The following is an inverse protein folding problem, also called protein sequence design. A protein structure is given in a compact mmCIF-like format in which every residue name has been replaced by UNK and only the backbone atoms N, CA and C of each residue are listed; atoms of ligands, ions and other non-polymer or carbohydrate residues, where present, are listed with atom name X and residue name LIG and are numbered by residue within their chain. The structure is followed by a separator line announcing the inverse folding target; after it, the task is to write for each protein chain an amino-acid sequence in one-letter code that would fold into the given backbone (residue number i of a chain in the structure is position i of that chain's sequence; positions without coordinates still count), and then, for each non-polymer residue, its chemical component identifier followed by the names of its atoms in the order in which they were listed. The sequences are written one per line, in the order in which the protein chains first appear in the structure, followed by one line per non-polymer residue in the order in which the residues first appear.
data_IF_555391082507
#
_entry.id   IF_555391082507
#
_cell.length_a   1.000
_cell.length_b   1.000
_cell.length_c   1.000
_cell.angle_alpha   90.00
_cell.angle_beta   90.00
_cell.angle_gamma   90.00
#
_symmetry.space_group_name_H-M   'P 1'
#
loop_
_entity.id
_entity.type
_entity.pdbx_description
1 polymer ?
#
# COMPACT_ATOMS: atom_id res chain seq x y z
N UNK A 1 13.90 24.57 -11.44
CA UNK A 1 12.91 24.14 -11.44
C UNK A 1 12.72 24.01 -10.32
N UNK A 2 11.47 24.12 -9.27
CA UNK A 2 10.88 24.10 -7.66
C UNK A 2 10.14 22.98 -7.79
N UNK A 3 11.39 22.39 -6.99
CA UNK A 3 10.99 20.59 -6.62
C UNK A 3 9.76 21.44 -5.67
N UNK A 4 8.77 20.64 -6.05
CA UNK A 4 7.52 21.05 -4.71
C UNK A 4 7.99 19.80 -3.69
N UNK A 5 8.64 20.15 -2.73
CA UNK A 5 8.32 19.08 -1.53
C UNK A 5 7.31 18.38 -1.23
N UNK A 6 7.06 17.15 -1.79
CA UNK A 6 5.30 16.44 -1.54
C UNK A 6 6.01 16.37 0.02
N UNK A 7 4.99 16.57 0.67
CA UNK A 7 4.84 15.93 2.40
C UNK A 7 3.91 15.06 2.39
N UNK A 8 4.02 14.29 3.63
CA UNK A 8 3.20 13.58 4.28
C UNK A 8 3.02 13.50 5.94
N UNK A 9 2.08 13.77 6.55
CA UNK A 9 1.79 13.58 8.11
C UNK A 9 2.21 12.35 8.78
N UNK A 10 3.34 12.43 9.94
CA UNK A 10 4.09 11.39 10.26
C UNK A 10 2.12 10.36 10.60
N UNK A 11 1.43 11.29 11.48
CA UNK A 11 -0.04 10.56 11.64
C UNK A 11 -0.54 9.76 10.59
N UNK A 12 -0.43 10.24 9.41
CA UNK A 12 -0.63 9.37 8.06
C UNK A 12 -0.17 7.91 7.51
N UNK A 13 1.06 8.40 7.66
CA UNK A 13 1.62 7.10 8.00
C UNK A 13 1.93 5.97 8.77
N UNK A 14 1.45 5.93 9.81
CA UNK A 14 1.21 5.26 11.20
C UNK A 14 -0.02 5.21 10.93
N UNK A 15 -1.31 5.66 10.54
CA UNK A 15 -2.73 5.40 10.77
C UNK A 15 -3.41 5.30 9.93
N UNK A 16 -2.90 5.67 8.53
CA UNK A 16 -3.82 5.38 7.50
C UNK A 16 -2.75 4.55 6.40
N UNK A 17 -1.66 4.87 6.01
CA UNK A 17 -0.92 4.23 4.76
C UNK A 17 -0.64 3.06 4.89
N UNK A 18 0.46 2.77 5.88
CA UNK A 18 0.66 1.24 6.69
C UNK A 18 -0.30 0.39 6.99
N UNK A 19 -1.68 1.03 8.06
CA UNK A 19 -2.40 -0.16 8.19
C UNK A 19 -3.36 -0.26 6.95
N UNK A 20 -3.58 0.35 5.95
CA UNK A 20 -3.93 0.09 4.49
C UNK A 20 -3.46 -0.90 3.30
N UNK A 21 -2.20 -0.80 3.52
CA UNK A 21 -1.17 -0.98 2.61
C UNK A 21 -1.44 -3.18 3.36
N UNK A 22 -0.88 -3.25 4.35
CA UNK A 22 -1.33 -4.25 5.39
C UNK A 22 -2.55 -4.98 4.96
N UNK A 23 -4.20 -4.32 5.18
CA UNK A 23 -4.96 -4.35 4.72
C UNK A 23 -5.48 -5.06 2.94
N UNK A 24 -5.01 -4.45 2.43
CA UNK A 24 -4.94 -4.64 0.61
C UNK A 24 -3.81 -6.01 0.37
N UNK A 25 -3.03 -6.34 1.34
CA UNK A 25 -2.24 -7.65 1.13
C UNK A 25 -2.93 -8.64 1.05
N UNK A 26 -3.54 -8.38 2.84
CA UNK A 26 -4.45 -9.94 3.40
C UNK A 26 -5.32 -9.96 2.41
N UNK A 27 -6.26 -8.91 1.61
CA UNK A 27 -7.38 -8.84 0.86
C UNK A 27 -7.21 -9.55 -0.67
N UNK A 28 -6.06 -9.02 -1.38
CA UNK A 28 -5.63 -9.90 -2.32
C UNK A 28 -5.43 -11.00 -2.28
N UNK A 29 -4.30 -11.51 -0.99
CA UNK A 29 -4.59 -13.20 -0.73
C UNK A 29 -5.65 -13.85 -0.55
N UNK A 30 -6.42 -13.31 0.30
CA UNK A 30 -7.47 -13.80 0.44
C UNK A 30 -8.61 -14.27 -1.14
N UNK A 31 -8.74 -12.96 -1.84
CA UNK A 31 -9.59 -12.64 -2.81
C UNK A 31 -9.43 -13.88 -3.93
N UNK A 32 -8.36 -13.41 -3.98
CA UNK A 32 -7.36 -14.94 -5.19
C UNK A 32 -7.34 -16.04 -4.62
N UNK A 33 -7.11 -16.54 -3.23
CA UNK A 33 -7.25 -17.85 -3.22
C UNK A 33 -8.64 -18.64 -3.12
N UNK A 34 -9.36 -17.55 -2.53
CA UNK A 34 -10.87 -18.08 -3.30
C UNK A 34 -11.53 -18.51 -4.35
N UNK A 35 -11.05 -17.80 -5.54
CA UNK A 35 -11.33 -17.85 -6.93
C UNK A 35 -10.07 -19.08 -7.15
N UNK A 36 -8.93 -19.64 -7.18
CA UNK A 36 -8.00 -20.24 -7.49
C UNK A 36 -9.03 -22.02 -7.10
N UNK A 37 -9.27 -21.67 -5.72
CA UNK A 37 -9.62 -22.82 -5.18
C UNK A 37 -11.46 -23.10 -5.45
N UNK A 38 -12.11 -22.41 -5.64
CA UNK A 38 -13.48 -22.67 -6.19
C UNK A 38 -13.26 -23.45 -7.32
N UNK A 39 -14.45 -24.55 -6.88
CA UNK A 39 -13.86 -26.39 -7.68
C UNK A 39 -14.84 -26.06 -9.06
N UNK A 40 -15.40 -24.25 -9.15
CA UNK A 40 -16.37 -23.98 -10.23
C UNK A 40 -15.58 -23.49 -11.36
N UNK A 41 -14.58 -22.68 -11.20
CA UNK A 41 -13.92 -21.65 -11.59
C UNK A 41 -12.88 -22.76 -12.99
N UNK A 42 -13.69 -21.34 -14.21
CA UNK A 42 -12.98 -22.55 -15.51
C UNK A 42 -11.63 -22.13 -15.81
N UNK A 43 -10.67 -23.16 -16.53
CA UNK A 43 -9.19 -22.59 -16.06
C UNK A 43 -8.76 -21.65 -16.79
N UNK A 44 -9.26 -20.89 -17.50
CA UNK A 44 -8.84 -19.29 -18.16
C UNK A 44 -9.19 -18.19 -16.88
N UNK A 45 -10.24 -18.52 -15.88
CA UNK A 45 -10.44 -17.70 -14.97
C UNK A 45 -9.62 -17.84 -13.73
N UNK A 46 -9.03 -19.20 -13.59
CA UNK A 46 -8.05 -19.19 -12.77
C UNK A 46 -6.79 -18.77 -13.18
N UNK A 47 -6.22 -18.95 -14.29
CA UNK A 47 -4.89 -18.03 -15.09
C UNK A 47 -5.01 -17.00 -14.93
N UNK A 48 -5.78 -15.98 -15.07
CA UNK A 48 -6.54 -14.37 -15.03
C UNK A 48 -5.99 -14.05 -13.59
N UNK A 49 -6.62 -15.15 -12.80
CA UNK A 49 -6.57 -14.42 -11.63
C UNK A 49 -5.19 -14.70 -11.14
N UNK A 50 -4.26 -15.47 -11.69
CA UNK A 50 -3.02 -16.12 -10.97
C UNK A 50 -2.08 -15.14 -11.31
N UNK A 51 -2.27 -14.48 -12.80
CA UNK A 51 -1.51 -13.42 -13.49
C UNK A 51 -1.82 -12.07 -12.65
N UNK A 52 -2.97 -11.67 -12.34
CA UNK A 52 -3.27 -10.53 -11.45
C UNK A 52 -3.11 -10.56 -10.02
N UNK A 53 -2.22 -12.02 -9.59
CA UNK A 53 -1.89 -12.22 -8.31
C UNK A 53 -0.40 -11.63 -8.03
N UNK A 54 0.36 -11.91 -9.62
CA UNK A 54 1.85 -11.51 -9.87
C UNK A 54 1.98 -10.18 -9.69
N UNK A 55 1.34 -9.45 -10.20
CA UNK A 55 1.01 -8.39 -10.96
C UNK A 55 0.99 -7.65 -9.52
N UNK A 56 0.01 -7.69 -8.76
CA UNK A 56 -0.09 -7.20 -7.58
C UNK A 56 1.10 -7.20 -6.28
N UNK A 57 1.34 -8.84 -6.46
CA UNK A 57 3.12 -9.02 -5.60
C UNK A 57 3.76 -8.13 -5.84
N UNK A 58 4.28 -7.99 -7.37
CA UNK A 58 5.21 -6.80 -7.74
C UNK A 58 5.15 -5.77 -6.86
N UNK A 59 3.58 -5.44 -7.64
CA UNK A 59 3.28 -3.55 -7.38
C UNK A 59 3.62 -3.36 -5.67
N UNK A 60 3.28 -4.45 -4.87
CA UNK A 60 3.20 -4.39 -3.23
C UNK A 60 4.47 -4.53 -2.79
N UNK A 61 5.63 -5.27 -3.53
CA UNK A 61 6.65 -5.43 -2.85
C UNK A 61 7.44 -4.35 -3.61
N UNK A 62 7.62 -2.94 -4.73
CA UNK A 62 8.20 -2.02 -5.00
C UNK A 62 7.48 -0.70 -4.09
N UNK A 63 6.43 -0.54 -3.64
CA UNK A 63 5.69 0.28 -2.51
C UNK A 63 6.38 0.06 -1.52
N UNK A 64 6.84 -1.59 -0.57
CA UNK A 64 7.10 -1.76 0.27
C UNK A 64 8.80 -0.96 0.46
N UNK A 65 9.42 -1.78 -0.79
CA UNK A 65 10.92 -1.04 -1.05
C UNK A 65 11.41 0.68 -0.61
N UNK A 66 10.20 0.85 -1.12
CA UNK A 66 9.96 2.51 -0.75
C UNK A 66 9.72 3.14 0.39
N UNK A 67 8.93 2.32 0.60
CA UNK A 67 8.11 2.99 1.90
C UNK A 67 9.09 2.12 2.99
N UNK A 68 9.72 1.62 2.81
CA UNK A 68 11.11 0.94 3.93
C UNK A 68 11.99 1.99 4.31
N UNK A 69 12.45 2.69 2.92
CA UNK A 69 13.82 3.98 3.26
C UNK A 69 12.86 5.31 4.27
N UNK A 70 11.38 5.02 4.19
CA UNK A 70 10.74 6.47 4.41
C UNK A 70 10.83 5.98 6.10
N UNK A 71 10.01 4.58 6.41
CA UNK A 71 10.19 4.33 7.62
C UNK A 71 10.91 3.90 8.36
N UNK A 72 12.37 3.96 7.79
CA UNK A 72 13.92 4.22 8.25
C UNK A 72 14.37 5.64 8.70
N UNK A 73 13.83 6.04 7.63
CA UNK A 73 14.75 7.63 7.67
C UNK A 73 13.79 8.67 8.42
N UNK A 74 12.70 8.23 8.76
CA UNK A 74 11.82 9.15 9.85
C UNK A 74 11.32 8.40 11.03
N UNK A 75 12.09 7.58 11.82
CA UNK A 75 11.67 6.54 12.36
C UNK A 75 11.30 7.29 13.82
N UNK A 76 12.24 8.46 14.12
CA UNK A 76 12.17 8.72 15.20
C UNK A 76 10.70 9.47 15.32
N UNK A 77 10.37 10.21 13.98
CA UNK A 77 9.20 11.10 13.97
C UNK A 77 7.67 10.38 14.11
N UNK A 78 8.11 8.87 13.62
CA UNK A 78 7.01 8.24 13.20
C UNK A 78 6.53 7.56 14.84
N UNK A 79 7.64 7.41 15.92
CA UNK A 79 7.91 6.76 17.01
C UNK A 79 6.70 7.72 17.64
N UNK A 80 7.51 9.06 17.90
CA UNK A 80 6.88 10.09 18.49
C UNK A 80 5.59 10.54 18.33
N UNK A 81 5.12 10.57 17.42
CA UNK A 81 3.71 10.57 16.72
C UNK A 81 2.62 9.64 17.28
N UNK A 82 3.43 8.52 17.06
CA UNK A 82 2.20 7.46 17.64
C UNK A 82 2.42 7.10 19.37
N UNK A 83 3.46 7.79 20.09
CA UNK A 83 3.05 8.24 21.27
C UNK A 83 2.52 9.05 22.04
N UNK A 84 2.32 10.19 20.73
CA UNK A 84 1.71 11.69 21.34
C UNK A 84 1.29 12.24 20.29
N UNK A 85 0.04 12.03 19.78
CA UNK A 85 -0.61 12.81 18.91
C UNK A 85 -0.37 14.07 18.78
N UNK A 86 -0.01 14.64 19.45
CA UNK A 86 1.03 16.29 19.21
C UNK A 86 2.51 16.64 18.98
N UNK A 87 3.17 15.48 18.62
CA UNK A 87 4.12 15.35 18.03
C UNK A 87 4.49 15.17 16.71
N UNK A 88 2.93 15.21 15.71
CA UNK A 88 2.97 15.03 14.59
C UNK A 88 3.66 15.88 13.62
N UNK A 89 4.13 15.71 12.67
CA UNK A 89 5.21 16.27 11.91
C UNK A 89 4.94 16.16 10.21
N UNK A 90 4.77 17.04 9.86
CA UNK A 90 5.02 17.08 7.96
C UNK A 90 6.63 16.58 7.71
N UNK A 91 6.51 15.44 7.46
CA UNK A 91 7.30 14.61 6.88
C UNK A 91 8.07 14.91 5.39
N UNK A 92 9.60 15.75 4.88
CA UNK A 92 9.25 15.40 3.33
C UNK A 92 9.84 14.33 2.70
N UNK A 93 8.87 14.23 1.70
CA UNK A 93 9.16 12.86 0.83
C UNK A 93 10.49 12.87 -0.61
N UNK A 94 11.09 12.01 -0.34
CA UNK A 94 12.30 12.45 -1.71
C UNK A 94 10.87 11.50 -2.77
N UNK A 95 11.29 11.45 -3.86
CA UNK A 95 10.65 10.90 -5.22
C UNK A 95 10.39 9.73 -5.41
N UNK A 96 10.72 8.97 -4.93
CA UNK A 96 10.27 7.02 -4.28
C UNK A 96 9.97 7.07 -3.67
N UNK A 97 9.64 7.88 -1.92
CA UNK A 97 8.59 8.09 -0.76
C UNK A 97 7.74 8.25 -1.39
N UNK A 98 7.22 9.82 -2.19
CA UNK A 98 6.40 10.18 -2.79
C UNK A 98 5.44 8.93 -3.71
N UNK A 99 6.13 8.44 -4.93
CA UNK A 99 5.64 7.92 -5.81
C UNK A 99 5.38 6.63 -5.11
N UNK A 100 5.87 5.93 -3.77
CA UNK A 100 5.75 5.08 -3.28
C UNK A 100 3.92 5.19 -2.41
N UNK A 101 4.03 6.56 -1.66
CA UNK A 101 2.50 7.28 -1.28
C UNK A 101 1.45 7.37 -1.82
N UNK A 102 1.55 7.52 -3.48
CA UNK A 102 1.02 7.75 -4.44
C UNK A 102 0.45 5.93 -4.75
N UNK A 103 1.30 5.89 -5.04
CA UNK A 103 0.78 4.12 -5.38
C UNK A 103 0.13 3.34 -4.61
N UNK A 104 0.46 3.37 -3.34
CA UNK A 104 -0.30 2.78 -2.55
C UNK A 104 -1.51 3.41 -2.35
N UNK A 105 -1.51 4.58 -2.66
CA UNK A 105 -3.19 5.22 -2.68
C UNK A 105 -4.18 4.57 -3.70
N UNK A 106 -3.92 4.66 -4.81
CA UNK A 106 -4.15 4.04 -6.07
C UNK A 106 -4.40 2.46 -6.07
N UNK A 107 -3.39 1.55 -5.44
CA UNK A 107 -3.72 0.72 -4.77
C UNK A 107 -4.47 -0.18 -4.12
N UNK A 108 -5.06 0.79 -3.10
CA UNK A 108 -5.99 0.96 -1.82
C UNK A 108 -6.98 0.93 -2.72
N UNK A 109 -7.46 2.15 -3.38
CA UNK A 109 -8.41 2.35 -4.54
C UNK A 109 -8.71 1.36 -5.55
N UNK A 110 -7.96 0.80 -5.86
CA UNK A 110 -8.25 -0.36 -7.03
C UNK A 110 -8.73 -1.86 -6.18
N UNK A 111 -8.35 -1.94 -5.19
CA UNK A 111 -8.31 -2.52 -4.16
C UNK A 111 -10.13 -3.16 -3.51
N UNK A 112 -10.37 -1.30 -3.26
CA UNK A 112 -11.87 -1.20 -3.09
C UNK A 112 -12.73 -1.57 -4.10
N UNK A 113 -12.57 -1.03 -5.17
CA UNK A 113 -13.47 -1.32 -6.20
C UNK A 113 -13.83 -2.97 -6.83
N UNK A 114 -12.47 -3.76 -6.58
CA UNK A 114 -12.71 -4.88 -7.00
C UNK A 114 -13.30 -5.76 -6.04
N UNK A 115 -13.89 -5.35 -4.64
CA UNK A 115 -14.29 -5.82 -3.53
C UNK A 115 -16.06 -4.96 -3.80
N UNK A 116 -16.23 -4.22 -4.73
CA UNK A 116 -17.45 -3.46 -4.30
C UNK A 116 -18.24 -4.58 -5.83
N UNK A 117 -17.55 -4.65 -6.59
CA UNK A 117 -18.04 -4.79 -8.02
C UNK A 117 -18.01 -6.25 -8.36
N UNK A 118 -18.37 -6.68 -7.09
CA UNK A 118 -18.76 -8.64 -6.68
C UNK A 118 -19.65 -8.82 -5.95
#
# INVERSE_FOLDING_TARGET
MTQTSTTISAREVINDLVPKLNAVEKQIKLTISAVVEASGAAPEQKERYAKLKAEFQLELTMIRMNLEHLLKRYRNELEAAMHDPRNDLLLSLDAYEATAVENAKQLYARVQRLQQGH
#
